data_IF_901918618960
#
_entry.id   IF_901918618960
#
_cell.length_a   1.000
_cell.length_b   1.000
_cell.length_c   1.000
_cell.angle_alpha   90.00
_cell.angle_beta   90.00
_cell.angle_gamma   90.00
#
_symmetry.space_group_name_H-M   'P 1'
#
loop_
_entity.id
_entity.type
_entity.pdbx_description
1 polymer ?
#
# COMPACT_ATOMS: atom_id res chain seq x y z
N UNK A 1 -12.41 15.34 33.69
CA UNK A 1 -11.23 14.82 32.61
C UNK A 1 -10.93 13.90 31.67
N UNK A 2 -11.79 13.65 31.08
CA UNK A 2 -11.42 12.07 30.15
C UNK A 2 -11.70 12.40 28.90
N UNK A 3 -10.86 12.64 27.98
CA UNK A 3 -11.44 12.71 26.39
C UNK A 3 -9.87 12.78 25.35
N UNK A 4 -9.68 12.06 25.35
CA UNK A 4 -8.36 12.27 24.01
C UNK A 4 -7.65 11.16 23.72
N UNK A 5 -8.21 9.76 23.84
CA UNK A 5 -7.70 8.17 23.69
C UNK A 5 -8.30 7.65 22.92
N UNK A 6 -9.52 8.00 21.91
CA UNK A 6 -10.58 7.33 21.38
C UNK A 6 -10.41 7.18 19.69
N UNK A 7 -9.08 7.76 18.94
CA UNK A 7 -9.17 8.02 17.89
C UNK A 7 -7.62 7.19 17.21
N UNK A 8 -7.34 6.61 18.21
CA UNK A 8 -5.81 5.52 17.60
C UNK A 8 -5.89 4.30 17.72
N UNK A 9 -5.48 3.33 17.50
CA UNK A 9 -4.96 1.79 17.28
C UNK A 9 -3.83 1.37 17.25
N UNK A 10 -3.15 0.63 18.12
CA UNK A 10 -1.75 0.07 17.84
C UNK A 10 -1.72 -0.95 17.33
N UNK A 11 -1.06 -1.03 16.79
CA UNK A 11 -0.78 -2.70 15.86
C UNK A 11 0.78 -2.86 16.02
N UNK A 12 0.72 -4.67 16.68
CA UNK A 12 2.36 -4.99 17.57
C UNK A 12 2.94 -5.77 15.72
N UNK A 13 3.81 -4.91 14.84
CA UNK A 13 4.43 -5.52 13.91
C UNK A 13 5.77 -6.66 14.33
N UNK A 14 6.54 -6.85 13.27
CA UNK A 14 7.53 -8.10 13.39
C UNK A 14 8.80 -6.40 13.44
N UNK A 15 8.30 -5.15 12.92
CA UNK A 15 9.51 -3.99 13.13
C UNK A 15 9.29 -3.41 14.18
N UNK A 16 7.89 -4.14 15.32
CA UNK A 16 7.60 -3.02 16.16
C UNK A 16 6.12 -2.29 16.40
N UNK A 17 5.98 -1.26 17.68
CA UNK A 17 4.88 -1.25 17.60
C UNK A 17 4.40 -0.07 16.65
N UNK A 18 3.53 0.11 16.21
CA UNK A 18 3.23 0.98 15.44
C UNK A 18 1.17 1.62 15.68
N UNK A 19 1.35 3.16 15.96
CA UNK A 19 -0.16 3.39 16.64
C UNK A 19 0.17 4.39 15.38
N UNK A 20 -1.83 3.95 14.80
CA UNK A 20 -2.74 4.35 13.92
C UNK A 20 -3.41 5.71 14.27
N UNK A 21 -3.45 7.05 14.02
CA UNK A 21 -4.77 7.27 13.69
C UNK A 21 -5.93 7.13 13.36
N UNK A 22 -7.33 6.45 13.07
CA UNK A 22 -8.49 6.11 12.74
C UNK A 22 -9.14 7.42 12.13
N UNK A 23 -8.30 8.23 12.09
CA UNK A 23 -9.21 10.11 11.39
C UNK A 23 -8.78 9.78 9.70
N UNK A 24 -9.95 9.90 9.02
CA UNK A 24 -10.18 9.85 7.96
C UNK A 24 -10.03 8.29 7.13
N UNK A 25 -10.06 6.91 8.05
CA UNK A 25 -9.41 5.73 7.41
C UNK A 25 -10.56 5.07 6.79
N UNK A 26 -12.10 5.76 6.83
CA UNK A 26 -13.20 5.76 6.08
C UNK A 26 -13.10 6.18 4.98
N UNK A 27 -12.96 7.74 4.60
CA UNK A 27 -12.62 8.35 3.32
C UNK A 27 -11.75 8.04 2.42
N UNK A 28 -10.53 7.90 3.28
CA UNK A 28 -9.34 7.06 1.84
C UNK A 28 -9.24 5.43 1.90
N UNK A 29 -10.47 4.65 2.21
CA UNK A 29 -11.13 3.89 1.76
C UNK A 29 -12.13 3.62 0.87
N UNK A 30 -13.31 4.53 0.59
CA UNK A 30 -13.94 4.94 -0.46
C UNK A 30 -13.46 4.93 -1.93
N UNK A 31 -13.52 4.15 -3.21
CA UNK A 31 -12.88 4.62 -3.72
C UNK A 31 -14.08 5.09 -4.97
N UNK A 32 -14.70 5.87 -4.96
CA UNK A 32 -15.56 6.39 -5.68
C UNK A 32 -16.15 6.24 -7.11
N UNK A 33 -15.53 5.33 -8.21
CA UNK A 33 -15.31 5.37 -9.01
C UNK A 33 -16.74 4.62 -9.89
N UNK A 34 -17.60 4.86 -10.05
CA UNK A 34 -18.80 4.67 -10.28
C UNK A 34 -18.67 4.21 -11.71
N UNK A 35 -19.65 3.44 -12.52
CA UNK A 35 -19.55 2.82 -14.02
C UNK A 35 -20.12 4.14 -14.83
N UNK A 36 -20.75 5.48 -14.22
CA UNK A 36 -21.09 5.83 -14.99
C UNK A 36 -19.86 7.49 -15.40
N UNK A 37 -19.80 7.47 -14.34
CA UNK A 37 -18.17 8.14 -14.95
C UNK A 37 -17.36 7.28 -15.53
N UNK A 38 -17.29 6.12 -15.48
CA UNK A 38 -16.24 5.29 -16.78
C UNK A 38 -16.76 5.24 -18.38
N UNK A 39 -18.18 5.73 -18.34
CA UNK A 39 -19.16 5.28 -19.24
C UNK A 39 -18.99 6.90 -19.96
N UNK A 40 -19.03 7.90 -19.25
CA UNK A 40 -18.38 9.10 -19.43
C UNK A 40 -16.77 9.33 -20.34
N UNK A 41 -16.11 9.01 -19.27
CA UNK A 41 -14.62 9.10 -20.02
C UNK A 41 -14.66 7.62 -20.85
N UNK A 42 -15.20 6.81 -21.58
CA UNK A 42 -15.23 6.33 -22.86
C UNK A 42 -16.00 6.84 -23.90
N UNK A 43 -17.08 7.59 -23.38
CA UNK A 43 -17.63 8.41 -24.65
C UNK A 43 -16.77 10.21 -25.49
N UNK A 44 -15.09 10.01 -24.56
CA UNK A 44 -14.72 10.91 -25.16
C UNK A 44 -14.18 10.51 -26.51
N UNK A 45 -13.72 11.75 -27.11
CA UNK A 45 -13.56 11.61 -28.64
C UNK A 45 -11.88 11.73 -28.53
N UNK A 46 -11.12 11.93 -27.49
CA UNK A 46 -9.72 11.81 -27.35
C UNK A 46 -9.68 9.91 -27.34
N UNK A 47 -8.76 9.43 -28.06
CA UNK A 47 -8.93 7.99 -27.80
C UNK A 47 -7.68 7.59 -26.72
N UNK A 48 -7.11 8.67 -26.10
CA UNK A 48 -6.20 7.99 -24.42
C UNK A 48 -7.27 7.90 -23.91
N UNK A 49 -8.07 8.79 -23.55
CA UNK A 49 -8.97 9.00 -22.36
C UNK A 49 -10.24 7.53 -22.59
N UNK A 50 -10.22 7.40 -23.82
CA UNK A 50 -11.66 6.33 -24.29
C UNK A 50 -10.31 5.05 -23.95
N UNK A 51 -9.64 4.93 -24.64
CA UNK A 51 -8.52 3.12 -23.74
C UNK A 51 -8.12 3.16 -22.51
N UNK A 52 -8.26 4.14 -21.59
CA UNK A 52 -7.78 4.00 -19.96
C UNK A 52 -9.33 3.58 -19.31
N UNK A 53 -10.42 3.53 -20.16
CA UNK A 53 -11.73 2.98 -19.42
C UNK A 53 -13.03 2.43 -20.28
N UNK A 54 -11.84 1.04 -20.53
CA UNK A 54 -12.75 -0.17 -21.57
C UNK A 54 -14.11 -0.38 -21.60
N UNK A 55 -14.13 -0.47 -20.09
CA UNK A 55 -15.45 -0.93 -19.35
C UNK A 55 -16.83 -0.17 -19.62
N UNK A 56 -16.61 1.11 -19.54
CA UNK A 56 -17.53 2.01 -19.82
C UNK A 56 -18.23 1.66 -21.44
N UNK A 57 -18.17 0.77 -22.37
CA UNK A 57 -18.79 0.37 -22.84
C UNK A 57 -19.73 -0.68 -22.55
N UNK A 58 -19.76 -1.29 -21.14
CA UNK A 58 -20.27 -2.76 -20.99
C UNK A 58 -21.70 -1.88 -20.96
N UNK A 59 -22.72 -3.13 -21.02
CA UNK A 59 -24.11 -2.75 -20.54
C UNK A 59 -24.90 -2.50 -19.19
N UNK A 60 -25.96 -1.40 -19.12
CA UNK A 60 -26.33 -0.74 -17.85
C UNK A 60 -26.49 -2.21 -16.47
N UNK A 61 -27.23 -2.85 -17.53
CA UNK A 61 -27.74 -4.14 -17.51
C UNK A 61 -26.78 -5.59 -16.20
N UNK A 62 -25.23 -4.91 -16.94
CA UNK A 62 -24.24 -6.07 -16.27
C UNK A 62 -23.60 -5.64 -15.30
N UNK A 63 -23.80 -4.56 -14.33
CA UNK A 63 -22.79 -3.39 -13.36
C UNK A 63 -23.80 -2.93 -12.19
N UNK A 64 -23.95 -3.77 -11.46
CA UNK A 64 -24.55 -2.70 -9.78
C UNK A 64 -23.66 -2.94 -8.88
N UNK A 65 -22.73 -3.79 -9.43
CA UNK A 65 -22.19 -4.13 -8.15
C UNK A 65 -21.13 -2.73 -7.46
N UNK A 66 -21.09 -2.63 -6.10
CA UNK A 66 -20.76 -1.16 -5.96
C UNK A 66 -19.06 -1.14 -6.04
N UNK A 67 -18.35 -0.28 -6.59
CA UNK A 67 -17.33 -0.19 -6.66
C UNK A 67 -16.38 -0.77 -5.18
N UNK A 68 -15.33 -1.88 -5.56
CA UNK A 68 -14.04 -2.35 -4.66
C UNK A 68 -13.53 -1.50 -3.66
N UNK A 69 -13.30 -1.12 -2.51
CA UNK A 69 -12.86 -0.10 -1.68
C UNK A 69 -11.43 -0.19 -1.86
N UNK A 70 -11.02 0.63 -1.86
CA UNK A 70 -8.93 0.80 -1.75
C UNK A 70 -8.39 0.05 -0.96
N UNK A 71 -8.81 -0.50 0.18
CA UNK A 71 -8.36 -1.73 1.38
C UNK A 71 -8.35 -2.74 0.14
N UNK A 72 -9.79 -2.84 -0.37
CA UNK A 72 -9.91 -4.43 -1.09
C UNK A 72 -8.73 -4.35 -2.25
N UNK A 73 -8.80 -3.47 -2.98
CA UNK A 73 -8.26 -3.52 -4.35
C UNK A 73 -6.27 -3.63 -3.46
N UNK A 74 -6.37 -2.67 -2.86
CA UNK A 74 -4.75 -2.81 -2.25
C UNK A 74 -4.05 -4.30 -2.04
N UNK A 75 -5.25 -5.29 -1.14
CA UNK A 75 -5.67 -6.32 -0.16
C UNK A 75 -4.93 -7.07 -2.26
N UNK A 76 -6.15 -7.46 -3.20
CA UNK A 76 -5.88 -8.31 -4.21
C UNK A 76 -4.59 -7.81 -5.23
N UNK A 77 -3.96 -6.60 -4.81
CA UNK A 77 -3.08 -6.51 -5.51
C UNK A 77 -1.29 -7.34 -4.67
N UNK A 78 -1.85 -7.25 -3.33
CA UNK A 78 -0.88 -7.73 -2.66
C UNK A 78 -0.48 -9.36 -2.84
N UNK A 79 -2.39 -9.73 -2.84
CA UNK A 79 -2.18 -11.24 -3.20
C UNK A 79 -1.51 -11.78 -4.63
N UNK A 80 -2.05 -10.99 -5.33
CA UNK A 80 -1.62 -11.19 -6.51
C UNK A 80 0.12 -11.00 -6.92
N UNK A 81 1.11 -10.42 -6.22
CA UNK A 81 2.25 -9.53 -6.13
C UNK A 81 2.76 -11.20 -5.24
N UNK A 82 2.13 -11.22 -4.12
CA UNK A 82 3.05 -12.67 -3.37
C UNK A 82 3.03 -13.71 -4.05
N UNK A 83 1.72 -14.56 -4.83
CA UNK A 83 1.82 -15.39 -5.73
C UNK A 83 2.94 -15.60 -6.57
N UNK A 84 2.97 -14.07 -7.26
CA UNK A 84 4.15 -13.95 -8.71
C UNK A 84 5.86 -14.23 -8.16
N UNK A 85 5.72 -13.77 -6.76
CA UNK A 85 7.23 -13.83 -6.31
C UNK A 85 7.45 -15.16 -5.56
N UNK A 86 6.07 -15.88 -5.19
CA UNK A 86 6.39 -17.11 -4.63
C UNK A 86 6.43 -18.24 -6.10
N UNK A 87 6.22 -17.94 -7.32
CA UNK A 87 6.11 -18.74 -8.05
C UNK A 87 7.97 -18.60 -8.66
N UNK A 88 8.82 -18.33 -8.07
CA UNK A 88 10.43 -17.88 -8.74
C UNK A 88 11.40 -18.28 -7.39
N UNK A 89 12.66 -18.23 -7.67
CA UNK A 89 13.85 -18.38 -6.89
C UNK A 89 14.02 -16.56 -6.01
N UNK A 90 13.48 -16.53 -5.01
CA UNK A 90 13.99 -15.12 -4.70
C UNK A 90 15.14 -15.02 -3.93
N UNK A 91 15.74 -13.61 -4.87
CA UNK A 91 16.78 -12.79 -4.10
C UNK A 91 16.58 -11.82 -3.26
N UNK A 92 17.42 -11.22 -2.47
CA UNK A 92 16.90 -10.19 -1.39
C UNK A 92 18.58 -9.42 -1.50
N UNK A 93 17.46 -8.15 -1.71
CA UNK A 93 18.77 -6.61 -1.55
C UNK A 93 18.04 -5.94 -0.43
N UNK A 94 18.90 -5.72 0.80
CA UNK A 94 18.55 -5.13 1.77
C UNK A 94 18.91 -3.55 1.58
N UNK A 95 18.09 -2.76 1.56
CA UNK A 95 18.80 -1.16 1.49
C UNK A 95 18.62 -0.74 2.51
N UNK A 96 20.11 0.54 2.91
CA UNK A 96 20.01 0.68 4.56
C UNK A 96 20.46 2.70 3.88
N UNK A 97 19.50 3.82 4.54
CA UNK A 97 19.90 4.89 4.31
C UNK A 97 20.36 5.16 5.81
N UNK A 98 21.86 5.95 5.21
CA UNK A 98 22.90 6.22 6.70
C UNK A 98 22.99 7.27 7.29
N UNK A 99 22.07 8.34 6.37
CA UNK A 99 21.91 9.47 6.83
C UNK A 99 20.38 10.50 6.15
N UNK A 100 19.87 11.21 6.96
CA UNK A 100 18.69 12.30 6.65
C UNK A 100 19.28 13.67 5.46
N UNK A 101 20.45 13.89 5.73
CA UNK A 101 21.16 15.25 5.14
C UNK A 101 21.41 14.15 3.86
N UNK A 102 21.31 13.18 3.22
CA UNK A 102 22.04 12.89 1.38
C UNK A 102 23.52 13.27 1.59
N UNK A 103 24.48 12.91 2.98
CA UNK A 103 25.71 13.28 2.78
C UNK A 103 26.41 11.78 2.50
N UNK A 104 26.90 11.58 1.63
CA UNK A 104 27.96 10.45 1.13
C UNK A 104 28.50 10.04 2.50
N UNK A 105 29.22 10.94 3.52
CA UNK A 105 29.93 10.68 4.66
C UNK A 105 29.49 10.55 5.79
N UNK A 106 28.25 10.88 6.19
CA UNK A 106 27.62 10.85 7.44
C UNK A 106 27.00 9.59 7.76
N UNK A 107 27.06 8.94 8.55
CA UNK A 107 26.70 8.14 9.22
C UNK A 107 25.77 8.12 10.48
N UNK A 108 24.80 7.81 10.67
CA UNK A 108 23.87 8.17 11.81
C UNK A 108 23.51 6.57 11.82
N UNK A 109 24.52 6.17 13.37
CA UNK A 109 24.21 5.13 14.00
C UNK A 109 22.80 4.47 14.53
N UNK A 110 22.25 5.65 15.14
CA UNK A 110 20.70 5.08 15.94
C UNK A 110 19.67 4.95 14.99
N UNK A 111 20.05 5.75 13.36
CA UNK A 111 19.01 5.64 12.77
C UNK A 111 19.67 4.54 11.78
N UNK A 112 20.54 4.04 11.32
CA UNK A 112 20.93 2.66 11.02
C UNK A 112 20.49 1.53 11.86
N UNK A 113 20.56 1.49 12.88
CA UNK A 113 20.28 0.10 14.19
C UNK A 113 18.69 0.31 13.90
N UNK A 114 17.94 1.46 14.16
CA UNK A 114 16.56 1.43 13.68
C UNK A 114 16.19 0.73 12.20
N UNK A 115 16.98 0.84 11.69
CA UNK A 115 16.28 0.35 10.43
C UNK A 115 16.98 -1.67 10.21
N UNK A 116 17.95 -1.79 10.67
CA UNK A 116 18.81 -3.34 11.06
C UNK A 116 17.42 -3.74 11.79
N UNK A 117 17.07 -3.24 12.61
CA UNK A 117 15.71 -3.62 13.42
C UNK A 117 14.58 -3.80 12.78
N UNK A 118 14.66 -2.78 11.92
CA UNK A 118 12.52 -3.04 11.28
C UNK A 118 12.65 -4.24 10.04
N UNK A 119 14.03 -4.33 9.59
CA UNK A 119 14.73 -4.46 7.82
C UNK A 119 14.34 -6.34 8.89
N UNK A 120 14.64 -6.73 9.92
CA UNK A 120 14.68 -8.05 10.49
C UNK A 120 16.24 -8.39 9.83
N UNK A 121 16.88 -7.71 9.91
CA UNK A 121 18.33 -8.46 9.54
C UNK A 121 18.88 -9.35 10.39
N UNK A 122 18.78 -8.92 11.81
CA UNK A 122 19.05 -9.80 13.43
C UNK A 122 18.68 -10.98 12.67
N UNK A 123 17.22 -11.17 12.73
CA UNK A 123 16.42 -12.05 13.06
C UNK A 123 16.82 -13.59 11.60
N UNK A 124 16.68 -12.39 10.61
CA UNK A 124 17.42 -13.39 9.27
C UNK A 124 18.71 -13.97 9.47
N UNK A 125 19.58 -13.25 9.98
CA UNK A 125 20.89 -13.83 11.05
C UNK A 125 21.13 -15.11 11.41
N UNK A 126 19.90 -14.95 12.40
CA UNK A 126 19.80 -16.24 13.57
C UNK A 126 18.37 -17.41 13.23
N UNK A 127 18.37 -17.26 11.63
CA UNK A 127 17.46 -18.48 11.32
C UNK A 127 18.16 -18.70 9.93
N UNK A 128 19.28 -18.00 9.76
CA UNK A 128 20.76 -18.74 8.59
C UNK A 128 21.53 -19.77 9.54
N UNK A 129 21.79 -19.27 10.59
CA UNK A 129 22.79 -20.28 11.68
C UNK A 129 22.13 -21.35 11.82
#
# INVERSE_FOLDING_TARGET
MYGSEQNAILFRHYAGDVIYSVNGFLDKNKDPLFQDFKRLLYSSTNPLIKNMWPEGAQHITKITKRPLTAGTLFKNSMVALVENLSSKAPFYVRCIKPNEQKSPVIFDDERVEHQVRYLGLMENVRVRR
#
